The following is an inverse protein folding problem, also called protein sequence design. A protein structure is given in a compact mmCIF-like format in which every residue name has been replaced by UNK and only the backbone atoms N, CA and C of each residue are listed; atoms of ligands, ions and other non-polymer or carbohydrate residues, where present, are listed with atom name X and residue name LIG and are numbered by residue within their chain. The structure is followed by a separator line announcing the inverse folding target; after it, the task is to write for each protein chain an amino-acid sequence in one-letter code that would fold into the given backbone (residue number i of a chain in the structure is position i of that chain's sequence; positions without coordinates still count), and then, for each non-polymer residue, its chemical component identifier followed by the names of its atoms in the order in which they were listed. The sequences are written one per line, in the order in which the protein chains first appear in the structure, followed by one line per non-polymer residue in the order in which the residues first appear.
data_IF_585369360463
#
_entry.id   IF_585369360463
#
_cell.length_a   1.000
_cell.length_b   1.000
_cell.length_c   1.000
_cell.angle_alpha   90.00
_cell.angle_beta   90.00
_cell.angle_gamma   90.00
#
_symmetry.space_group_name_H-M   'P 1'
#
loop_
_entity.id
_entity.type
_entity.pdbx_description
1 polymer ?
#
# COMPACT_ATOMS: atom_id res chain seq x y z
N UNK A 1 -18.37 -30.46 -15.25
CA UNK A 1 -18.04 -28.84 -14.55
C UNK A 1 -17.78 -29.17 -13.33
N UNK A 2 -16.34 -28.69 -13.20
CA UNK A 2 -15.41 -28.69 -12.39
C UNK A 2 -15.35 -26.98 -11.49
N UNK A 3 -16.53 -27.58 -10.34
CA UNK A 3 -16.35 -26.27 -9.39
C UNK A 3 -15.08 -25.44 -8.97
N UNK A 4 -14.26 -24.15 -9.94
CA UNK A 4 -13.19 -23.93 -9.10
C UNK A 4 -13.91 -23.36 -7.55
N UNK A 5 -13.63 -24.01 -6.32
CA UNK A 5 -13.80 -23.44 -5.25
C UNK A 5 -13.43 -21.87 -4.77
N UNK A 6 -12.28 -21.77 -5.96
CA UNK A 6 -12.14 -20.02 -6.09
C UNK A 6 -11.82 -19.24 -6.97
N UNK A 7 -12.75 -18.03 -7.13
CA UNK A 7 -12.65 -16.87 -8.12
C UNK A 7 -11.42 -16.49 -8.34
N UNK A 8 -10.93 -17.46 -9.83
CA UNK A 8 -9.97 -16.73 -10.62
C UNK A 8 -9.28 -15.30 -10.47
N UNK A 9 -8.82 -14.98 -9.83
CA UNK A 9 -7.91 -13.32 -10.06
C UNK A 9 -6.57 -13.52 -10.74
N UNK A 10 -6.02 -12.45 -11.27
CA UNK A 10 -4.79 -11.96 -11.77
C UNK A 10 -3.65 -11.32 -10.57
N UNK A 11 -4.26 -10.78 -9.79
CA UNK A 11 -4.15 -10.19 -8.43
C UNK A 11 -4.04 -11.55 -7.67
N UNK A 12 -4.64 -12.49 -7.75
CA UNK A 12 -4.15 -13.53 -6.59
C UNK A 12 -2.78 -13.54 -5.39
N UNK A 13 -1.65 -13.52 -6.21
CA UNK A 13 -0.92 -13.16 -5.29
C UNK A 13 0.08 -11.80 -5.03
N UNK A 14 -0.60 -10.91 -4.99
CA UNK A 14 -0.24 -9.37 -4.78
C UNK A 14 0.18 -9.40 -3.23
N UNK A 15 0.96 -8.90 -3.18
CA UNK A 15 1.89 -8.82 -1.64
C UNK A 15 2.49 -7.73 -1.79
N UNK A 16 2.60 -6.70 -0.79
CA UNK A 16 3.45 -5.18 -0.15
C UNK A 16 4.83 -5.67 0.48
N UNK A 17 5.81 -5.12 0.05
CA UNK A 17 7.27 -5.25 0.46
C UNK A 17 7.03 -3.71 1.16
N UNK A 18 7.54 -3.74 2.18
CA UNK A 18 8.18 -2.46 2.47
C UNK A 18 9.81 -2.39 2.37
N UNK A 19 9.94 -1.11 2.03
CA UNK A 19 11.35 -0.68 1.74
C UNK A 19 12.20 -0.46 2.95
N UNK A 20 13.50 -0.75 3.18
CA UNK A 20 14.55 -0.55 3.98
C UNK A 20 14.64 1.04 4.18
N UNK A 21 15.26 0.84 5.72
CA UNK A 21 14.79 2.35 6.63
C UNK A 21 16.04 3.02 5.91
N UNK A 22 17.11 2.75 5.06
CA UNK A 22 18.05 3.73 4.59
C UNK A 22 17.39 4.34 3.22
N UNK A 23 16.28 3.51 2.84
CA UNK A 23 15.39 3.85 1.71
C UNK A 23 14.42 5.44 2.06
N UNK A 24 14.18 5.07 3.40
CA UNK A 24 12.77 6.11 3.98
C UNK A 24 13.40 7.52 4.17
N UNK A 25 12.35 8.42 4.62
CA UNK A 25 12.54 9.31 4.86
C UNK A 25 11.98 9.68 6.48
N UNK A 26 13.31 10.18 6.81
CA UNK A 26 13.09 10.31 8.63
C UNK A 26 13.19 11.63 9.07
N UNK A 27 12.48 11.70 10.77
CA UNK A 27 12.41 13.22 11.35
C UNK A 27 11.64 14.23 10.37
N UNK A 28 10.72 13.44 9.38
CA UNK A 28 9.66 14.52 8.70
C UNK A 28 8.21 14.57 10.01
N UNK A 29 7.82 15.62 10.24
CA UNK A 29 6.76 16.15 11.26
C UNK A 29 5.72 16.43 10.22
N UNK A 30 4.99 15.23 10.27
CA UNK A 30 3.60 15.34 8.96
C UNK A 30 2.69 16.31 9.73
N UNK A 31 2.00 16.78 8.99
CA UNK A 31 0.67 17.07 9.58
C UNK A 31 -0.48 16.39 10.28
N UNK A 32 -1.51 17.39 11.25
CA UNK A 32 -1.97 16.82 11.86
C UNK A 32 -3.51 17.64 11.63
N UNK A 33 -3.57 18.05 10.66
CA UNK A 33 -4.87 18.84 10.44
C UNK A 33 -5.93 17.96 9.91
N UNK A 34 -6.91 18.06 10.39
CA UNK A 34 -7.96 16.96 9.63
C UNK A 34 -8.50 17.70 8.39
N UNK A 35 -7.88 17.16 7.41
CA UNK A 35 -8.30 17.70 5.91
C UNK A 35 -8.18 16.05 4.80
N UNK A 36 -9.09 15.98 3.93
CA UNK A 36 -9.29 15.05 3.19
C UNK A 36 -8.29 14.52 1.97
N UNK A 37 -7.01 15.48 2.28
CA UNK A 37 -6.07 15.30 1.13
C UNK A 37 -4.89 14.84 1.31
N UNK A 38 -4.29 14.57 0.27
CA UNK A 38 -3.53 13.00 0.48
C UNK A 38 -1.81 13.48 1.47
N UNK A 39 -1.66 14.84 1.36
CA UNK A 39 -0.71 15.19 2.29
C UNK A 39 0.71 14.37 2.02
N UNK A 40 0.71 13.71 0.78
CA UNK A 40 1.80 13.39 0.05
C UNK A 40 1.71 13.28 -1.55
N UNK A 41 2.68 13.57 -2.23
CA UNK A 41 2.39 13.83 -3.81
C UNK A 41 4.20 13.73 -3.97
N UNK A 42 4.11 12.57 -5.58
CA UNK A 42 5.63 12.34 -5.67
C UNK A 42 5.25 12.75 -7.54
#
# INVERSE_FOLDING_TARGET
MSRSIVRQSKFRHVFGQAVKADQCYDDIRVSKVTWDSSFCAV
#
